data_IF_143415586835
#
_entry.id   IF_143415586835
#
_cell.length_a   1.000
_cell.length_b   1.000
_cell.length_c   1.000
_cell.angle_alpha   90.00
_cell.angle_beta   90.00
_cell.angle_gamma   90.00
#
_symmetry.space_group_name_H-M   'P 1'
#
loop_
_entity.id
_entity.type
_entity.pdbx_description
1 polymer ?
#
# COMPACT_ATOMS: atom_id res chain seq x y z
N UNK A 1 -48.57 25.49 1.18
CA UNK A 1 -48.53 24.32 0.47
C UNK A 1 -47.74 23.32 1.09
N UNK A 2 -48.43 22.29 1.72
CA UNK A 2 -48.02 20.90 2.65
C UNK A 2 -49.24 20.15 2.92
N UNK A 3 -50.42 20.40 2.26
CA UNK A 3 -51.43 20.02 3.25
C UNK A 3 -51.91 18.73 2.49
N UNK A 4 -51.55 18.09 1.49
CA UNK A 4 -52.79 17.05 1.10
C UNK A 4 -51.57 15.39 0.42
N UNK A 5 -50.46 15.19 1.47
CA UNK A 5 -49.62 14.36 1.48
C UNK A 5 -50.15 13.37 2.56
N UNK A 6 -50.56 13.44 3.70
CA UNK A 6 -51.48 12.70 4.68
C UNK A 6 -52.59 12.15 4.65
N UNK A 7 -53.58 12.76 3.63
CA UNK A 7 -54.72 11.99 4.09
C UNK A 7 -55.04 10.76 3.11
N UNK A 8 -53.80 10.92 1.80
CA UNK A 8 -53.82 9.98 0.73
C UNK A 8 -53.75 8.71 1.73
N UNK A 9 -52.70 8.64 2.68
CA UNK A 9 -52.47 7.12 3.50
C UNK A 9 -53.11 6.60 4.94
N UNK A 10 -54.47 7.64 4.89
CA UNK A 10 -55.26 7.37 5.45
C UNK A 10 -56.42 6.78 5.45
N UNK A 11 -56.92 6.58 4.11
CA UNK A 11 -57.49 5.74 3.36
C UNK A 11 -57.71 4.34 3.25
N UNK A 12 -56.37 4.01 3.27
CA UNK A 12 -55.89 2.53 3.42
C UNK A 12 -56.29 1.72 5.02
N UNK A 13 -57.17 2.13 5.74
CA UNK A 13 -57.16 1.36 6.83
C UNK A 13 -58.64 1.15 6.72
N UNK A 14 -59.36 0.20 6.25
CA UNK A 14 -60.41 -0.55 6.91
C UNK A 14 -60.96 -1.90 5.66
N UNK A 15 -59.83 -2.61 5.32
CA UNK A 15 -60.22 -3.84 5.43
C UNK A 15 -59.32 -4.42 5.68
N UNK A 16 -58.60 -4.96 6.80
CA UNK A 16 -57.70 -6.11 6.80
C UNK A 16 -57.79 -7.19 6.09
N UNK A 17 -56.25 -7.63 6.02
CA UNK A 17 -56.35 -8.90 4.89
C UNK A 17 -57.36 -9.71 4.63
N UNK A 18 -58.37 -9.54 3.64
CA UNK A 18 -58.72 -10.57 3.27
C UNK A 18 -58.20 -12.37 3.55
N UNK A 19 -59.60 -13.48 3.82
CA UNK A 19 -59.06 -14.76 4.45
C UNK A 19 -58.00 -14.99 3.48
N UNK A 20 -57.87 -14.76 1.85
CA UNK A 20 -57.25 -15.35 0.94
C UNK A 20 -55.98 -14.81 1.23
N UNK A 21 -55.58 -13.55 1.17
CA UNK A 21 -54.04 -12.43 1.37
C UNK A 21 -53.52 -12.70 2.59
N UNK A 22 -54.36 -13.42 4.36
CA UNK A 22 -53.42 -13.98 5.21
C UNK A 22 -53.08 -15.27 4.90
N UNK A 23 -53.98 -15.97 3.95
CA UNK A 23 -53.48 -17.87 4.00
C UNK A 23 -52.07 -17.18 2.59
N UNK A 24 -52.28 -16.32 1.69
CA UNK A 24 -50.96 -16.40 0.81
C UNK A 24 -49.85 -15.62 1.70
N UNK A 25 -49.84 -14.74 2.43
CA UNK A 25 -48.88 -13.44 3.42
C UNK A 25 -48.26 -14.85 4.45
N UNK A 26 -49.34 -15.99 5.16
CA UNK A 26 -48.51 -17.25 5.83
C UNK A 26 -47.91 -17.80 4.71
N UNK A 27 -48.08 -18.21 3.59
CA UNK A 27 -47.39 -19.35 2.68
C UNK A 27 -46.07 -18.59 2.24
N UNK A 28 -46.06 -17.24 2.16
CA UNK A 28 -44.87 -16.68 1.71
C UNK A 28 -44.00 -16.20 2.54
N UNK A 29 -44.35 -16.21 4.32
CA UNK A 29 -43.49 -16.20 5.40
C UNK A 29 -42.65 -17.50 5.08
N UNK A 30 -43.64 -18.58 5.43
CA UNK A 30 -43.25 -19.57 5.12
C UNK A 30 -42.09 -20.39 4.18
N UNK A 31 -42.32 -19.84 3.03
CA UNK A 31 -41.27 -19.90 2.05
C UNK A 31 -39.69 -18.94 2.29
N UNK A 32 -40.72 -17.84 2.56
CA UNK A 32 -39.13 -17.08 3.10
C UNK A 32 -38.69 -17.62 4.27
N UNK A 33 -38.75 -18.20 5.29
CA UNK A 33 -38.14 -18.41 6.61
C UNK A 33 -37.54 -19.98 5.92
N UNK A 34 -37.86 -20.53 5.57
CA UNK A 34 -37.13 -21.64 4.67
C UNK A 34 -35.58 -21.12 3.33
N UNK A 35 -36.10 -20.46 2.69
CA UNK A 35 -35.33 -19.45 1.64
C UNK A 35 -34.16 -19.31 2.66
N UNK A 36 -34.23 -18.17 3.63
CA UNK A 36 -33.42 -17.55 4.40
C UNK A 36 -32.27 -18.83 5.36
N UNK A 37 -32.78 -19.78 5.70
CA UNK A 37 -32.27 -21.36 6.56
C UNK A 37 -31.21 -21.48 5.18
N UNK A 38 -32.01 -21.73 4.30
CA UNK A 38 -31.05 -22.04 3.07
C UNK A 38 -29.96 -21.48 2.23
N UNK A 39 -30.25 -20.34 2.88
CA UNK A 39 -28.58 -18.97 2.89
C UNK A 39 -27.48 -19.28 3.95
N UNK A 40 -28.36 -20.38 5.00
CA UNK A 40 -27.16 -20.20 5.92
C UNK A 40 -26.21 -21.29 5.27
N UNK A 41 -24.92 -21.08 5.23
CA UNK A 41 -23.74 -21.55 4.32
C UNK A 41 -23.15 -22.34 5.64
N UNK A 42 -22.51 -24.15 5.20
CA UNK A 42 -22.10 -24.61 5.76
C UNK A 42 -20.62 -24.52 6.03
N UNK A 43 -20.23 -24.42 7.00
CA UNK A 43 -18.79 -24.70 7.03
C UNK A 43 -17.71 -24.91 6.19
N UNK A 44 -18.32 -26.02 5.50
CA UNK A 44 -17.43 -26.53 4.55
C UNK A 44 -17.88 -25.55 3.40
N UNK A 45 -16.57 -24.43 3.09
CA UNK A 45 -16.80 -24.13 1.78
C UNK A 45 -15.61 -25.18 0.83
N UNK A 46 -15.93 -25.05 -0.18
CA UNK A 46 -15.28 -25.40 -1.38
C UNK A 46 -13.86 -24.83 -1.33
N UNK A 47 -12.81 -25.06 -0.58
CA UNK A 47 -11.78 -24.33 -0.67
C UNK A 47 -11.23 -24.93 -2.03
N UNK A 48 -10.28 -23.57 -2.24
CA UNK A 48 -9.49 -23.76 -3.44
C UNK A 48 -8.21 -24.73 -3.12
N UNK A 49 -8.07 -25.79 -4.18
CA UNK A 49 -6.74 -26.56 -3.50
C UNK A 49 -5.59 -25.81 -3.58
N UNK A 50 -4.82 -26.29 -2.45
CA UNK A 50 -3.91 -25.25 -1.63
C UNK A 50 -2.67 -25.04 -3.05
N UNK A 51 -1.98 -23.62 -3.13
CA UNK A 51 -1.09 -23.16 -4.01
C UNK A 51 0.10 -24.00 -3.98
N UNK A 52 0.51 -24.48 -5.07
CA UNK A 52 1.86 -25.61 -5.16
C UNK A 52 3.23 -24.47 -4.27
N UNK A 53 3.50 -24.35 -3.45
CA UNK A 53 4.69 -23.35 -2.90
C UNK A 53 5.70 -24.01 -3.85
N UNK A 54 6.40 -22.91 -4.36
CA UNK A 54 7.99 -23.11 -4.92
C UNK A 54 9.10 -24.37 -4.23
N UNK A 55 10.10 -24.45 -4.41
CA UNK A 55 11.20 -25.56 -3.42
C UNK A 55 11.50 -24.07 -2.04
N UNK A 56 11.75 -23.04 -2.19
CA UNK A 56 12.62 -22.01 -1.80
C UNK A 56 10.80 -21.63 -0.70
N UNK A 57 10.09 -21.71 -1.23
CA UNK A 57 8.60 -21.61 0.01
C UNK A 57 8.15 -22.49 0.72
N UNK A 58 8.44 -23.41 -0.16
CA UNK A 58 8.08 -24.78 0.63
C UNK A 58 9.22 -24.95 1.67
N UNK A 59 10.67 -25.25 1.70
CA UNK A 59 11.64 -24.62 2.47
C UNK A 59 11.35 -23.64 3.95
N UNK A 60 10.86 -22.60 3.45
CA UNK A 60 10.73 -21.40 4.74
C UNK A 60 9.40 -21.79 5.18
N UNK A 61 8.56 -22.63 4.78
CA UNK A 61 6.89 -23.12 5.22
C UNK A 61 7.03 -23.72 6.65
N UNK A 62 8.33 -24.99 6.23
CA UNK A 62 8.37 -25.98 6.96
C UNK A 62 9.68 -25.81 8.26
N UNK A 63 10.83 -24.77 7.30
CA UNK A 63 11.07 -24.08 8.72
C UNK A 63 10.51 -23.46 9.89
N UNK A 64 9.40 -22.75 9.31
CA UNK A 64 8.47 -21.55 10.18
C UNK A 64 7.65 -22.79 11.09
N UNK A 65 6.90 -23.53 10.57
CA UNK A 65 6.34 -24.38 11.46
C UNK A 65 6.28 -24.81 12.87
N UNK A 66 7.65 -25.29 13.20
CA UNK A 66 8.20 -24.74 14.81
C UNK A 66 7.80 -23.74 15.33
N UNK A 67 7.30 -22.55 14.92
CA UNK A 67 6.77 -21.19 15.48
C UNK A 67 7.34 -20.48 16.47
N UNK A 68 9.37 -21.07 16.20
CA UNK A 68 10.15 -20.18 17.40
C UNK A 68 10.56 -18.68 16.83
N UNK A 69 10.22 -18.00 18.06
CA UNK A 69 11.19 -16.53 17.58
C UNK A 69 11.74 -15.95 16.60
N UNK A 70 13.54 -17.00 16.99
CA UNK A 70 14.48 -16.91 16.80
C UNK A 70 14.15 -17.32 14.89
N UNK A 71 13.34 -18.07 14.28
CA UNK A 71 12.74 -18.64 13.28
C UNK A 71 12.08 -17.29 12.24
N UNK A 72 11.20 -16.92 13.18
CA UNK A 72 10.30 -15.33 12.70
C UNK A 72 11.18 -14.56 12.65
N UNK A 73 12.07 -14.49 13.45
CA UNK A 73 13.55 -12.85 12.90
C UNK A 73 13.91 -13.50 11.82
N UNK A 74 14.50 -14.41 11.72
CA UNK A 74 15.28 -15.09 10.49
C UNK A 74 15.13 -14.63 9.40
N UNK A 75 13.54 -15.56 9.19
CA UNK A 75 12.59 -14.92 7.98
C UNK A 75 12.52 -13.65 7.43
N UNK A 76 11.89 -12.64 9.02
CA UNK A 76 11.91 -11.31 8.65
C UNK A 76 13.07 -10.57 7.96
N UNK A 77 14.22 -10.90 8.31
CA UNK A 77 15.84 -10.00 7.92
C UNK A 77 15.64 -10.78 6.94
N UNK A 78 15.52 -11.88 6.58
CA UNK A 78 15.57 -12.62 4.96
C UNK A 78 14.83 -11.93 3.94
N UNK A 79 13.36 -11.71 4.40
CA UNK A 79 12.44 -10.98 3.52
C UNK A 79 13.08 -9.54 3.00
N UNK A 80 13.58 -8.66 4.14
CA UNK A 80 14.26 -7.60 4.53
C UNK A 80 15.32 -7.30 3.02
N UNK A 81 16.10 -8.12 3.52
CA UNK A 81 17.16 -8.42 2.49
C UNK A 81 16.69 -8.68 0.92
N UNK A 82 16.27 -9.36 0.69
CA UNK A 82 15.68 -9.93 -0.29
C UNK A 82 14.68 -8.57 -1.13
N UNK A 83 14.40 -7.62 -0.21
CA UNK A 83 13.36 -6.77 -0.42
C UNK A 83 14.56 -5.65 -0.84
N UNK A 84 15.58 -4.83 0.08
CA UNK A 84 16.87 -4.24 0.16
C UNK A 84 17.34 -4.58 -1.59
N UNK A 85 17.86 -5.63 -2.13
CA UNK A 85 18.35 -6.19 -3.00
C UNK A 85 17.13 -5.66 -4.61
N UNK A 86 16.14 -6.36 -4.84
CA UNK A 86 15.30 -6.54 -5.82
C UNK A 86 14.76 -4.94 -5.89
N UNK A 87 14.17 -4.07 -4.75
CA UNK A 87 13.57 -2.91 -5.12
C UNK A 87 14.26 -2.02 -4.60
N UNK A 88 15.71 -1.80 -4.23
CA UNK A 88 16.52 -1.00 -3.73
C UNK A 88 17.64 -0.94 -5.13
N UNK A 89 18.73 -2.12 -4.29
CA UNK A 89 20.07 -2.48 -5.07
C UNK A 89 20.33 -2.46 -6.76
N UNK A 90 19.24 -3.17 -6.98
CA UNK A 90 19.36 -3.12 -8.89
C UNK A 90 18.78 -2.58 -9.12
N UNK A 91 17.55 -1.36 -8.73
CA UNK A 91 17.17 -0.60 -9.78
C UNK A 91 18.19 0.90 -9.76
N UNK A 92 18.87 0.59 -8.38
CA UNK A 92 20.08 2.07 -7.89
C UNK A 92 21.28 1.83 -9.22
N UNK A 93 21.42 0.61 -9.29
CA UNK A 93 22.79 0.40 -10.38
C UNK A 93 22.14 0.34 -11.35
N UNK A 94 20.79 0.08 -12.12
CA UNK A 94 20.56 0.20 -13.32
C UNK A 94 20.46 2.10 -13.66
N UNK A 95 19.93 2.82 -12.89
CA UNK A 95 19.97 4.10 -12.75
C UNK A 95 21.43 4.53 -13.20
N UNK A 96 22.08 4.36 -12.08
CA UNK A 96 23.49 4.42 -12.27
C UNK A 96 24.24 4.51 -12.99
N UNK A 97 23.92 3.16 -14.21
CA UNK A 97 24.47 2.90 -15.29
C UNK A 97 23.90 3.63 -16.38
N UNK A 98 22.80 3.64 -16.49
CA UNK A 98 22.04 4.22 -17.34
C UNK A 98 22.34 6.17 -17.43
N UNK A 99 22.62 6.92 -15.86
CA UNK A 99 23.15 7.93 -16.32
C UNK A 99 24.62 8.13 -16.53
N UNK A 100 25.46 7.08 -16.21
CA UNK A 100 27.08 6.72 -16.61
C UNK A 100 27.08 6.98 -17.98
N UNK A 101 26.43 6.53 -18.78
CA UNK A 101 27.06 5.98 -20.23
C UNK A 101 25.78 6.81 -21.27
N UNK A 102 24.54 6.98 -20.76
CA UNK A 102 23.41 8.03 -21.54
C UNK A 102 23.88 8.92 -21.07
N UNK A 103 23.17 9.44 -20.27
CA UNK A 103 22.66 10.91 -19.78
C UNK A 103 24.30 11.63 -19.81
N UNK A 104 25.29 11.34 -19.30
CA UNK A 104 26.51 12.00 -19.19
C UNK A 104 27.38 12.26 -20.82
N UNK A 105 26.77 11.27 -21.64
CA UNK A 105 27.83 11.28 -22.91
C UNK A 105 27.03 12.38 -23.37
N UNK A 106 25.59 12.77 -23.16
CA UNK A 106 24.82 14.22 -23.44
C UNK A 106 25.49 15.08 -23.68
N UNK A 107 25.26 16.07 -24.26
CA UNK A 107 25.74 17.92 -24.02
C UNK A 107 24.86 18.08 -23.16
N UNK A 108 25.25 18.52 -22.25
CA UNK A 108 24.32 19.08 -20.77
C UNK A 108 23.11 18.21 -20.45
N UNK A 109 23.29 17.13 -20.40
CA UNK A 109 22.13 15.91 -19.98
C UNK A 109 22.45 15.92 -18.31
N UNK A 110 23.40 16.32 -18.16
CA UNK A 110 23.79 16.38 -16.39
C UNK A 110 24.01 17.78 -15.84
N UNK A 111 23.43 18.85 -15.52
CA UNK A 111 23.65 20.25 -15.19
C UNK A 111 23.96 19.90 -13.70
N UNK A 112 24.92 20.12 -12.64
CA UNK A 112 25.59 20.30 -11.88
C UNK A 112 26.00 21.64 -11.36
N UNK A 113 25.15 22.44 -10.55
CA UNK A 113 25.87 23.66 -10.07
C UNK A 113 26.93 23.50 -8.74
N UNK A 114 28.19 24.84 -9.54
CA UNK A 114 29.26 24.88 -9.24
C UNK A 114 29.00 24.80 -7.92
N UNK A 115 30.13 24.33 -7.34
CA UNK A 115 30.16 23.70 -5.04
C UNK A 115 30.65 25.39 -5.15
N UNK A 116 29.78 25.67 -3.64
CA UNK A 116 29.98 26.50 -3.14
C UNK A 116 31.72 26.79 -2.47
N UNK A 117 32.30 28.03 -2.91
CA UNK A 117 33.53 27.91 -2.51
C UNK A 117 33.98 29.02 -1.63
N UNK A 118 34.53 28.91 -0.42
CA UNK A 118 34.66 29.85 0.42
C UNK A 118 36.24 30.51 0.73
N UNK A 119 36.09 31.46 1.16
CA UNK A 119 37.80 32.01 1.79
C UNK A 119 38.89 31.36 2.52
N UNK A 120 40.01 30.84 1.55
CA UNK A 120 40.43 29.95 2.33
C UNK A 120 40.88 28.40 2.37
N UNK A 121 39.66 28.31 0.99
CA UNK A 121 39.44 26.92 0.15
C UNK A 121 40.26 26.55 -0.87
N UNK A 122 40.85 25.70 -1.09
CA UNK A 122 41.59 24.67 -1.67
C UNK A 122 40.80 24.37 -3.10
N UNK A 123 41.21 25.24 -3.85
CA UNK A 123 40.21 24.40 -5.34
C UNK A 123 41.72 23.40 -6.10
N UNK A 124 40.70 22.25 -5.76
CA UNK A 124 41.37 20.82 -5.67
C UNK A 124 41.89 20.70 -7.49
N UNK A 125 41.50 21.77 -8.81
CA UNK A 125 41.69 21.13 -10.03
C UNK A 125 43.13 22.52 -10.43
N UNK A 126 43.37 23.93 -9.62
CA UNK A 126 44.14 24.86 -10.35
C UNK A 126 44.92 24.95 -8.41
N UNK A 127 44.64 24.27 -7.59
CA UNK A 127 45.65 24.22 -6.83
C UNK A 127 46.09 25.72 -5.86
N UNK A 128 44.89 26.90 -6.64
CA UNK A 128 44.69 28.21 -6.02
C UNK A 128 43.72 28.15 -4.58
N UNK A 129 44.16 28.56 -3.55
CA UNK A 129 44.25 29.18 -2.08
C UNK A 129 43.12 30.28 -2.67
N UNK A 130 42.08 30.51 -1.93
CA UNK A 130 41.54 31.14 -1.99
C UNK A 130 41.73 32.54 -0.82
N UNK A 131 41.65 33.91 -0.97
CA UNK A 131 41.95 34.72 -0.26
C UNK A 131 41.07 35.08 0.77
N UNK A 132 41.90 35.06 2.40
CA UNK A 132 41.24 35.01 3.44
C UNK A 132 39.93 36.27 3.19
N UNK A 133 39.25 36.85 4.05
CA UNK A 133 38.43 37.88 3.53
C UNK A 133 39.22 38.88 4.52
N UNK A 134 38.72 40.22 4.62
CA UNK A 134 39.86 40.92 5.55
C UNK A 134 39.00 41.27 6.82
N UNK A 135 40.01 41.25 7.71
CA UNK A 135 39.15 41.12 9.25
C UNK A 135 38.63 42.37 9.31
N UNK A 136 36.91 42.37 9.54
CA UNK A 136 36.17 43.02 9.49
C UNK A 136 36.70 44.42 11.11
N UNK A 137 36.48 45.63 10.79
CA UNK A 137 37.09 45.85 12.64
C UNK A 137 36.33 45.84 13.54
N UNK A 138 36.48 45.09 14.45
CA UNK A 138 35.82 44.35 15.39
C UNK A 138 34.98 45.40 16.51
N UNK A 139 33.90 46.25 15.82
CA UNK A 139 33.58 47.29 16.47
C UNK A 139 31.84 46.91 17.22
N UNK A 140 31.86 46.07 18.24
CA UNK A 140 31.12 45.57 18.66
C UNK A 140 31.08 46.82 20.04
N UNK A 141 30.53 48.02 20.39
CA UNK A 141 29.91 48.62 21.21
C UNK A 141 28.51 48.23 21.72
#
# INVERSE_FOLDING_TARGET
ARGEWRSAVSGLGMFGYTPDERLRLQQLRALRRRWLKDQELSPREPVLPPEKLGPVARFWERFLQPGSFWRLQTFKLYKGGVFTLTRILIPAWVIHYYLKYHVMKMPYGVIVMKPRVFPGDTILETGEIIPPMEEEPTGHH
#
